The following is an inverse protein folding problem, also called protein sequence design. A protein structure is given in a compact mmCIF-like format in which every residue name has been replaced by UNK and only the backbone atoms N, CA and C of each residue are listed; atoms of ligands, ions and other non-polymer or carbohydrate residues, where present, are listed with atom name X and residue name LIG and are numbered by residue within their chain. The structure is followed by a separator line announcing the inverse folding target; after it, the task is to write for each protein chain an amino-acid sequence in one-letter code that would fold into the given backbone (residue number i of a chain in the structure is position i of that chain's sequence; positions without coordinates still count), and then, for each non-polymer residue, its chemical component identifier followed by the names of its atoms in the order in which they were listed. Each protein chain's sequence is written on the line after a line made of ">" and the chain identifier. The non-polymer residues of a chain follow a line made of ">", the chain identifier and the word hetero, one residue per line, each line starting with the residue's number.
data_IF_994539036408
#
_entry.id   IF_994539036408
#
_cell.length_a   1.000
_cell.length_b   1.000
_cell.length_c   1.000
_cell.angle_alpha   90.00
_cell.angle_beta   90.00
_cell.angle_gamma   90.00
#
_symmetry.space_group_name_H-M   'P 1'
#
loop_
_entity.id
_entity.type
_entity.pdbx_description
1 polymer ?
#
# COMPACT_ATOMS: atom_id res chain seq x y z
N UNK A 1 -17.84 0.92 5.46
CA UNK A 1 -16.61 0.93 5.92
C UNK A 1 -16.38 2.01 6.80
N UNK A 2 -17.46 3.15 6.25
CA UNK A 2 -16.90 4.68 6.81
C UNK A 2 -17.55 5.26 8.32
N UNK A 3 -18.73 4.25 9.09
CA UNK A 3 -19.49 4.66 9.87
C UNK A 3 -18.49 3.96 11.06
N UNK A 4 -17.38 3.14 11.10
CA UNK A 4 -16.77 2.59 11.89
C UNK A 4 -15.17 3.63 12.56
N UNK A 5 -14.73 4.46 12.08
CA UNK A 5 -13.90 5.26 12.44
C UNK A 5 -13.89 6.55 11.91
N UNK A 6 -14.46 7.66 12.39
CA UNK A 6 -15.25 8.86 12.72
C UNK A 6 -13.65 9.65 11.99
N UNK A 7 -13.98 10.96 11.33
CA UNK A 7 -12.83 11.82 11.23
C UNK A 7 -11.56 10.96 11.20
N UNK A 8 -11.68 9.66 9.69
CA UNK A 8 -10.70 8.80 9.30
C UNK A 8 -10.63 9.13 7.63
N UNK A 9 -9.69 9.32 7.10
CA UNK A 9 -9.07 9.75 5.58
C UNK A 9 -8.28 8.10 5.04
N UNK A 10 -8.82 7.80 4.20
CA UNK A 10 -8.31 6.31 3.60
C UNK A 10 -7.53 7.09 2.48
N UNK A 11 -5.68 7.12 2.13
CA UNK A 11 -5.17 7.63 1.16
C UNK A 11 -4.84 6.54 0.46
N UNK A 12 -4.77 6.68 -1.03
CA UNK A 12 -4.01 5.40 -1.63
C UNK A 12 -2.35 5.91 -1.62
N UNK A 13 -1.59 5.27 -2.12
CA UNK A 13 -0.16 5.79 -2.09
C UNK A 13 0.89 4.43 -2.54
N UNK A 14 1.87 5.28 -2.97
CA UNK A 14 3.30 4.00 -3.18
C UNK A 14 2.80 3.80 -4.95
N UNK A 15 3.20 2.65 -5.59
CA UNK A 15 3.85 2.61 -7.42
C UNK A 15 2.67 2.92 -7.98
N UNK A 16 1.56 2.58 -7.56
CA UNK A 16 0.23 2.81 -8.65
C UNK A 16 0.00 4.61 -8.29
N UNK A 17 0.06 4.96 -7.38
CA UNK A 17 -0.26 6.68 -7.44
C UNK A 17 0.50 7.30 -7.59
N UNK A 18 1.67 7.00 -7.84
CA UNK A 18 3.34 7.04 -8.46
C UNK A 18 3.78 7.26 -10.01
N UNK A 19 2.79 6.15 -10.57
CA UNK A 19 2.87 5.64 -11.76
C UNK A 19 3.48 4.96 -12.13
N UNK A 20 4.38 4.32 -10.71
CA UNK A 20 5.65 3.75 -10.79
C UNK A 20 5.43 2.13 -11.01
N UNK A 21 4.29 1.40 -11.12
CA UNK A 21 4.12 0.40 -10.80
C UNK A 21 4.20 -0.31 -11.80
N UNK A 22 5.03 -1.88 -11.62
CA UNK A 22 4.51 -2.85 -13.16
C UNK A 22 3.79 -3.94 -13.21
N UNK A 23 3.49 -4.11 -13.74
CA UNK A 23 2.56 -5.60 -14.32
C UNK A 23 2.26 -6.08 -12.94
N UNK A 24 0.79 -6.61 -12.71
CA UNK A 24 0.50 -6.88 -11.44
C UNK A 24 0.57 -6.62 -10.26
N UNK A 25 0.39 -5.36 -9.76
CA UNK A 25 0.97 -4.21 -8.70
C UNK A 25 0.16 -4.52 -7.57
N UNK A 26 0.40 -3.87 -6.13
CA UNK A 26 -0.32 -4.36 -5.20
C UNK A 26 -0.96 -2.95 -5.79
N UNK A 27 -1.96 -2.21 -4.67
CA UNK A 27 -2.46 -1.27 -3.53
C UNK A 27 -2.25 -1.24 -1.86
N UNK A 28 -1.47 0.40 -2.26
CA UNK A 28 -1.44 0.62 -0.65
C UNK A 28 -1.99 1.61 -0.53
N UNK A 29 -2.14 1.03 0.95
CA UNK A 29 -3.40 2.31 1.48
C UNK A 29 -2.74 2.61 2.92
N UNK A 30 -3.25 4.29 3.07
CA UNK A 30 -2.74 4.53 4.15
C UNK A 30 -4.29 5.43 5.28
N UNK A 31 -4.77 4.40 6.04
CA UNK A 31 -5.52 4.93 6.84
C UNK A 31 -4.70 6.07 7.77
N UNK A 32 -5.19 7.33 7.88
CA UNK A 32 -5.46 8.53 8.47
C UNK A 32 -6.00 8.31 9.39
N UNK A 33 -6.23 8.21 11.20
CA UNK A 33 -6.91 8.35 11.77
C UNK A 33 -6.71 8.89 13.43
N UNK A 34 -7.25 9.54 14.15
CA UNK A 34 -6.93 10.38 15.17
C UNK A 34 -7.79 9.72 16.19
N UNK A 35 -7.26 8.48 17.10
CA UNK A 35 -7.89 7.96 18.07
C UNK A 35 -6.98 6.77 18.81
N UNK A 36 -7.25 5.78 18.01
CA UNK A 36 -6.22 4.41 18.82
C UNK A 36 -5.10 4.28 18.54
N UNK A 37 -3.83 3.55 18.96
CA UNK A 37 -2.42 2.87 18.66
C UNK A 37 -2.88 2.47 17.19
N UNK A 38 -1.93 2.50 16.45
CA UNK A 38 -2.09 1.83 14.89
C UNK A 38 -2.48 0.48 14.67
N UNK A 39 -1.35 -0.28 15.66
CA UNK A 39 -1.43 -1.88 16.20
C UNK A 39 -3.21 -2.42 16.40
N UNK A 40 -3.78 -1.38 17.25
CA UNK A 40 -5.12 -2.27 17.66
C UNK A 40 -5.98 -1.52 16.61
N UNK A 41 -5.86 -0.59 15.67
CA UNK A 41 -6.39 0.01 14.43
C UNK A 41 -6.36 -1.01 13.48
N UNK A 42 -5.17 -1.83 13.04
CA UNK A 42 -5.00 -2.95 12.41
C UNK A 42 -5.86 -3.96 12.58
N UNK A 43 -5.54 -4.16 13.60
CA UNK A 43 -6.42 -5.63 13.97
C UNK A 43 -7.42 -5.54 14.35
N UNK A 44 -8.06 -4.31 14.42
CA UNK A 44 -9.56 -4.41 14.13
C UNK A 44 -10.06 -4.35 13.02
N UNK A 45 -9.20 -3.54 12.06
CA UNK A 45 -9.56 -4.06 10.58
C UNK A 45 -9.50 -5.08 9.80
N UNK A 46 -7.91 -5.70 9.80
CA UNK A 46 -8.09 -7.47 10.50
C UNK A 46 -9.04 -8.02 10.32
N UNK A 47 -9.80 -7.97 11.36
CA UNK A 47 -11.15 -8.83 11.76
C UNK A 47 -12.06 -8.46 10.83
N UNK A 48 -12.75 -7.47 10.96
CA UNK A 48 -13.62 -6.66 9.77
C UNK A 48 -13.71 -6.83 8.35
N UNK A 49 -12.15 -7.63 7.91
CA UNK A 49 -11.79 -7.93 6.57
C UNK A 49 -12.28 -9.00 6.26
N UNK A 50 -11.75 -10.10 7.51
CA UNK A 50 -12.28 -11.48 7.58
C UNK A 50 -14.07 -11.61 7.49
N UNK A 51 -14.58 -10.41 8.61
CA UNK A 51 -16.10 -10.75 8.40
C UNK A 51 -16.90 -10.60 6.70
N UNK A 52 -16.06 -9.72 6.16
CA UNK A 52 -16.89 -9.28 4.94
C UNK A 52 -16.08 -9.83 4.36
N UNK A 53 -15.02 -11.34 4.12
CA UNK A 53 -15.02 -12.12 3.13
C UNK A 53 -13.81 -11.68 2.34
N UNK A 54 -13.16 -11.22 2.36
CA UNK A 54 -11.82 -10.98 1.90
C UNK A 54 -10.64 -11.82 1.88
N UNK A 55 -10.01 -12.39 1.11
CA UNK A 55 -9.22 -13.29 1.01
C UNK A 55 -7.41 -13.11 1.75
N UNK A 56 -6.98 -14.21 1.95
CA UNK A 56 -5.42 -13.87 2.29
C UNK A 56 -5.11 -12.96 3.11
N UNK A 57 -6.42 -12.70 4.21
CA UNK A 57 -6.23 -11.36 5.67
C UNK A 57 -5.00 -11.67 6.55
N UNK A 58 -4.04 -10.98 6.71
CA UNK A 58 -2.39 -11.28 7.14
C UNK A 58 -1.98 -10.14 8.15
N UNK A 59 -2.27 -10.38 9.48
CA UNK A 59 -1.86 -8.71 10.29
C UNK A 59 -0.34 -8.77 10.25
N UNK A 60 0.78 -8.18 10.12
CA UNK A 60 1.98 -8.44 9.35
C UNK A 60 2.24 -7.03 10.76
N UNK A 61 2.41 -7.04 12.46
CA UNK A 61 2.44 -6.24 13.38
C UNK A 61 3.89 -6.34 13.71
N UNK A 62 4.82 -6.68 13.67
CA UNK A 62 6.26 -7.09 13.82
C UNK A 62 7.02 -6.49 12.89
N UNK A 63 6.95 -5.47 11.88
CA UNK A 63 7.63 -5.02 11.20
C UNK A 63 7.94 -3.43 11.52
N UNK A 64 8.65 -2.95 10.84
CA UNK A 64 8.79 -1.32 11.18
C UNK A 64 7.65 -0.51 11.11
N UNK A 65 7.09 -0.51 9.87
CA UNK A 65 5.85 0.24 10.00
C UNK A 65 4.86 -1.14 9.82
N UNK A 66 3.90 -1.44 10.87
CA UNK A 66 2.67 -2.38 10.53
C UNK A 66 1.63 -1.88 9.66
N UNK A 67 1.28 -3.04 9.00
CA UNK A 67 0.35 -3.47 7.86
C UNK A 67 -0.89 -4.33 8.36
N UNK A 68 -2.08 -4.59 7.39
CA UNK A 68 -2.85 -5.68 6.54
C UNK A 68 -2.89 -5.65 5.22
N UNK A 69 -2.20 -6.99 5.38
CA UNK A 69 -2.50 -7.26 3.59
C UNK A 69 -3.78 -8.26 4.02
N UNK A 70 -3.85 -7.88 2.36
CA UNK A 70 -5.58 -8.91 2.11
C UNK A 70 -5.64 -8.81 0.64
N UNK A 71 -6.67 -9.29 -0.09
CA UNK A 71 -6.81 -10.13 -1.75
C UNK A 71 -8.05 -9.52 -1.21
N UNK A 72 -8.51 -8.27 -2.22
CA UNK A 72 -10.10 -8.31 -2.65
C UNK A 72 -10.60 -9.52 -3.50
N UNK A 73 -12.05 -10.07 -3.13
CA UNK A 73 -12.26 -11.38 -3.54
C UNK A 73 -13.14 -10.85 -5.07
N UNK A 74 -13.46 -9.79 -5.22
CA UNK A 74 -14.19 -9.18 -6.47
C UNK A 74 -12.88 -8.61 -7.70
N UNK A 75 -12.32 -8.05 -7.46
CA UNK A 75 -11.15 -7.30 -8.17
C UNK A 75 -9.85 -8.32 -8.12
N UNK A 76 -9.43 -9.02 -7.65
CA UNK A 76 -8.54 -10.24 -7.22
C UNK A 76 -7.38 -9.35 -6.76
N UNK A 77 -7.43 -7.97 -6.12
CA UNK A 77 -6.31 -7.36 -5.96
C UNK A 77 -5.68 -7.33 -4.75
N UNK A 78 -4.25 -7.33 -4.40
CA UNK A 78 -3.74 -7.49 -3.66
C UNK A 78 -3.90 -5.93 -2.64
N UNK A 79 -4.01 -6.14 -1.82
CA UNK A 79 -4.28 -4.51 -1.44
C UNK A 79 -3.56 -4.24 0.24
N UNK A 80 -2.61 -3.77 0.49
CA UNK A 80 -1.46 -3.48 1.79
C UNK A 80 -2.46 -2.38 2.54
N UNK A 81 -2.84 -2.13 3.90
CA UNK A 81 -3.73 -1.52 4.46
C UNK A 81 -2.33 -0.40 5.45
N UNK A 82 -2.15 0.29 5.75
CA UNK A 82 -1.37 1.22 6.72
C UNK A 82 -2.11 1.72 7.45
N UNK A 83 -1.26 2.35 9.02
CA UNK A 83 -2.09 3.57 9.69
C UNK A 83 -1.66 4.79 10.07
N UNK A 84 -1.38 6.18 10.10
CA UNK A 84 -1.00 6.91 10.30
C UNK A 84 1.15 7.17 9.39
N UNK A 85 0.88 6.15 8.14
CA UNK A 85 1.88 6.25 7.32
C UNK A 85 2.07 7.52 6.37
N UNK A 86 1.95 8.64 6.83
CA UNK A 86 2.13 10.11 6.27
C UNK A 86 3.23 10.31 5.30
N UNK A 87 4.35 9.76 5.92
CA UNK A 87 5.74 9.74 5.28
C UNK A 87 5.48 9.24 4.26
N UNK A 88 4.58 7.89 3.79
CA UNK A 88 5.03 6.81 2.42
C UNK A 88 3.88 7.68 1.37
N UNK A 89 2.48 8.40 2.17
CA UNK A 89 2.13 9.85 0.97
C UNK A 89 3.07 10.88 0.57
N UNK A 90 4.05 11.29 1.27
CA UNK A 90 4.74 12.22 0.88
C UNK A 90 5.65 11.88 0.07
N UNK A 91 6.29 10.91 0.04
CA UNK A 91 7.03 10.32 -0.86
C UNK A 91 6.68 9.95 -1.83
N UNK A 92 5.03 9.22 -2.13
CA UNK A 92 4.37 9.05 -3.21
C UNK A 92 4.01 10.17 -4.43
N UNK A 93 3.92 11.35 -3.55
CA UNK A 93 3.46 12.47 -4.57
C UNK A 93 4.92 13.19 -4.62
N UNK A 94 6.10 13.13 -4.26
CA UNK A 94 7.23 13.29 -4.07
C UNK A 94 7.87 12.69 -5.67
N UNK A 95 8.06 11.21 -5.97
CA UNK A 95 8.41 10.79 -6.95
C UNK A 95 7.25 11.12 -8.07
N UNK A 96 6.00 10.90 -7.76
CA UNK A 96 4.97 11.38 -8.75
C UNK A 96 5.69 12.75 -9.54
N UNK A 97 5.80 14.11 -8.60
CA UNK A 97 6.10 14.73 -8.89
C UNK A 97 7.97 15.01 -9.89
N UNK A 98 9.00 14.36 -9.24
CA UNK A 98 10.04 13.93 -10.28
C UNK A 98 9.68 13.41 -11.72
N UNK A 99 8.71 12.39 -11.90
CA UNK A 99 8.59 11.71 -12.43
C UNK A 99 7.81 12.56 -13.83
N UNK A 100 6.87 13.85 -13.16
CA UNK A 100 6.35 15.01 -13.97
C UNK A 100 7.22 15.74 -14.17
N UNK A 101 8.70 16.25 -13.56
CA UNK A 101 9.32 16.95 -13.96
C UNK A 101 10.77 16.67 -14.95
N UNK A 102 10.68 15.67 -15.06
CA UNK A 102 11.77 15.19 -16.41
C UNK A 102 11.28 13.73 -16.87
N UNK A 103 10.75 13.71 -18.49
CA UNK A 103 10.00 12.70 -19.26
C UNK A 103 11.21 11.21 -18.78
N UNK A 104 12.59 11.46 -18.63
CA UNK A 104 13.49 10.53 -18.25
C UNK A 104 13.24 9.78 -16.96
N UNK A 105 13.07 10.01 -15.85
CA UNK A 105 12.75 9.89 -14.51
C UNK A 105 11.95 8.75 -14.31
N UNK A 106 11.06 8.59 -14.76
CA UNK A 106 9.98 7.31 -14.90
C UNK A 106 10.49 6.07 -15.69
N UNK A 107 10.84 6.13 -17.15
CA UNK A 107 11.28 4.73 -17.51
C UNK A 107 12.43 4.48 -17.43
N UNK A 108 13.58 5.91 -16.67
CA UNK A 108 14.53 4.87 -15.74
C UNK A 108 14.38 4.02 -14.88
N UNK A 109 13.10 4.51 -13.69
CA UNK A 109 13.18 3.88 -12.07
C UNK A 109 12.52 2.53 -13.10
N UNK A 110 11.45 2.92 -14.14
CA UNK A 110 11.13 1.41 -14.37
C UNK A 110 11.81 0.39 -14.82
N UNK A 111 12.96 0.79 -15.60
CA UNK A 111 13.90 0.07 -15.44
C UNK A 111 14.65 -0.73 -14.54
N UNK A 112 14.86 0.03 -13.78
CA UNK A 112 15.43 -0.59 -12.88
C UNK A 112 14.98 -1.63 -11.87
N UNK A 113 13.76 -1.21 -11.63
CA UNK A 113 12.61 -1.77 -10.72
C UNK A 113 12.41 -3.46 -11.54
N UNK A 114 12.48 -3.15 -12.90
CA UNK A 114 12.34 -4.13 -13.67
C UNK A 114 13.01 -5.13 -13.63
N UNK A 115 14.53 -4.49 -13.62
CA UNK A 115 15.72 -5.79 -13.77
C UNK A 115 15.91 -6.30 -12.24
N UNK A 116 15.66 -5.36 -10.94
CA UNK A 116 16.07 -5.46 -9.92
C UNK A 116 15.11 -7.03 -9.95
N UNK A 117 13.51 -6.74 -9.85
CA UNK A 117 12.38 -8.15 -9.65
C UNK A 117 12.77 -9.05 -10.59
N UNK A 118 13.59 -9.38 -11.92
CA UNK A 118 13.82 -10.53 -12.40
C UNK A 118 15.30 -10.94 -12.24
N UNK A 119 16.21 -10.14 -11.51
CA UNK A 119 17.69 -10.66 -11.12
C UNK A 119 17.28 -11.54 -9.98
N UNK A 120 16.12 -11.24 -8.72
CA UNK A 120 16.02 -11.96 -7.37
C UNK A 120 15.70 -13.26 -8.01
N UNK A 121 14.69 -13.54 -9.16
CA UNK A 121 13.90 -14.62 -9.59
C UNK A 121 15.34 -15.84 -10.53
N UNK A 122 16.22 -14.99 -10.54
CA UNK A 122 17.74 -16.30 -11.01
C UNK A 122 18.62 -17.00 -9.97
N UNK A 123 17.98 -16.64 -8.34
CA UNK A 123 18.53 -17.04 -7.50
C UNK A 123 17.95 -18.33 -6.69
N UNK A 124 17.37 -19.22 -7.72
CA UNK A 124 17.12 -20.46 -6.63
C UNK A 124 16.78 -21.70 -7.66
#
# INVERSE_FOLDING_TARGET
>A
MTNKFLNAKLTSFGSFESGLSLANGDIDLCLEFDGEPPKKVLKKIARMLNEDGMKDVKLISNAKVPIVKFTDTQSMIPVDISVNNNLSVYNTELLKRYCEFDVRVKPFILAVKYWARNTESVTL
#
